data_IF_574944171441
#
_entry.id   IF_574944171441
#
_cell.length_a   1.000
_cell.length_b   1.000
_cell.length_c   1.000
_cell.angle_alpha   90.00
_cell.angle_beta   90.00
_cell.angle_gamma   90.00
#
_symmetry.space_group_name_H-M   'P 1'
#
loop_
_entity.id
_entity.type
_entity.pdbx_description
1 polymer ?
#
# COMPACT_ATOMS: atom_id res chain seq x y z
N UNK A 1 3.40 -9.70 -0.69
CA UNK A 1 3.52 -8.08 -0.21
C UNK A 1 1.97 -8.32 -1.47
N UNK A 2 0.61 -7.25 -0.96
CA UNK A 2 -0.41 -7.42 -2.01
C UNK A 2 -0.45 -5.80 -1.61
N UNK A 3 -0.86 -5.83 -2.88
CA UNK A 3 -0.91 -3.75 -3.61
C UNK A 3 -2.72 -3.91 -3.33
N UNK A 4 -3.26 -2.70 -3.28
CA UNK A 4 -5.07 -2.76 -3.12
C UNK A 4 -4.79 -1.21 -4.22
N UNK A 5 -5.59 -1.27 -5.12
CA UNK A 5 -5.74 -0.03 -5.70
C UNK A 5 -7.41 0.38 -5.82
N UNK A 6 -7.26 1.76 -5.37
CA UNK A 6 -8.99 2.35 -5.26
C UNK A 6 -8.59 3.34 -5.74
N UNK A 7 -10.46 3.51 -6.99
CA UNK A 7 -10.18 5.02 -6.94
C UNK A 7 -10.69 5.80 -6.02
N UNK A 8 -10.30 8.03 -6.20
CA UNK A 8 -10.70 8.19 -5.30
C UNK A 8 -12.82 8.45 -5.51
N UNK A 9 -12.94 8.18 -6.44
CA UNK A 9 -14.38 7.88 -7.25
C UNK A 9 -14.93 7.02 -6.66
N UNK A 10 -14.76 5.96 -5.98
CA UNK A 10 -15.13 4.41 -5.45
C UNK A 10 -15.04 4.57 -4.20
N UNK A 11 -16.51 4.86 -3.59
CA UNK A 11 -16.42 4.94 -2.13
C UNK A 11 -16.78 3.10 -1.73
N UNK A 12 -17.48 2.86 -2.59
CA UNK A 12 -18.01 1.23 -2.26
C UNK A 12 -17.02 0.43 -2.16
N UNK A 13 -15.88 0.47 -3.49
CA UNK A 13 -14.59 -0.20 -3.22
C UNK A 13 -13.56 -0.07 -2.43
N UNK A 14 -13.61 1.75 -1.68
CA UNK A 14 -13.21 1.81 -0.55
C UNK A 14 -13.51 0.63 0.68
N UNK A 15 -14.71 1.26 0.95
CA UNK A 15 -15.46 0.62 1.99
C UNK A 15 -14.68 -1.08 2.05
N UNK A 16 -14.65 -1.64 1.36
CA UNK A 16 -14.70 -3.25 1.03
C UNK A 16 -13.57 -3.99 1.41
N UNK A 17 -12.35 -2.95 1.46
CA UNK A 17 -10.82 -3.30 1.35
C UNK A 17 -10.53 -3.77 2.71
N UNK A 18 -11.35 -3.60 4.11
CA UNK A 18 -10.92 -4.13 5.11
C UNK A 18 -11.48 -5.75 5.07
N UNK A 19 -12.22 -6.14 4.54
CA UNK A 19 -13.14 -7.45 4.28
C UNK A 19 -11.63 -8.28 3.05
N UNK A 20 -11.49 -7.85 1.87
CA UNK A 20 -10.30 -7.78 1.09
C UNK A 20 -9.30 -8.08 1.82
N UNK A 21 -8.70 -7.29 2.42
CA UNK A 21 -7.39 -7.47 3.34
C UNK A 21 -7.51 -8.93 4.14
N UNK A 22 -8.46 -8.67 5.09
CA UNK A 22 -8.26 -9.77 5.74
C UNK A 22 -8.35 -11.02 5.15
N UNK A 23 -9.28 -11.10 3.86
CA UNK A 23 -9.29 -12.53 3.30
C UNK A 23 -8.15 -12.66 2.72
N UNK A 24 -7.41 -11.92 1.94
CA UNK A 24 -6.23 -12.34 1.64
C UNK A 24 -4.96 -12.52 3.15
N UNK A 25 -4.60 -11.70 3.73
CA UNK A 25 -4.33 -12.13 4.99
C UNK A 25 -4.64 -13.83 5.59
N UNK A 26 -6.16 -14.00 5.30
CA UNK A 26 -6.04 -15.53 5.72
C UNK A 26 -5.96 -16.59 4.79
N UNK A 27 -5.45 -16.18 3.52
CA UNK A 27 -5.03 -16.81 2.97
C UNK A 27 -3.53 -16.86 2.42
N UNK A 28 -2.85 -15.96 3.04
CA UNK A 28 -1.39 -16.06 3.47
C UNK A 28 -1.01 -17.28 4.47
N UNK A 29 -0.13 -18.10 4.21
CA UNK A 29 0.59 -18.89 5.02
C UNK A 29 1.12 -18.26 6.31
N UNK A 30 0.88 -18.79 7.35
CA UNK A 30 0.92 -18.38 8.95
C UNK A 30 2.44 -18.11 9.08
N UNK A 31 3.36 -18.90 8.45
CA UNK A 31 4.93 -18.43 8.50
C UNK A 31 5.44 -16.89 7.53
N UNK A 32 4.42 -16.79 6.66
CA UNK A 32 4.80 -15.35 5.67
C UNK A 32 4.00 -14.58 6.14
N UNK A 33 4.64 -13.54 6.81
CA UNK A 33 4.54 -11.94 7.19
C UNK A 33 3.78 -11.34 5.93
N UNK A 34 2.78 -10.87 6.58
CA UNK A 34 1.33 -10.29 5.77
C UNK A 34 1.89 -9.00 5.47
N UNK A 35 2.09 -8.54 4.05
CA UNK A 35 2.52 -7.16 3.53
C UNK A 35 1.61 -6.40 2.87
N UNK A 36 0.64 -5.32 3.64
CA UNK A 36 -0.20 -5.07 2.19
C UNK A 36 0.34 -3.20 2.00
N UNK A 37 -0.60 -2.98 1.05
CA UNK A 37 -0.50 -1.20 0.99
C UNK A 37 -1.39 -0.84 0.15
N UNK A 38 -2.92 0.30 0.55
CA UNK A 38 -3.82 0.53 -0.68
C UNK A 38 -3.08 1.55 -1.38
N UNK A 39 -3.18 1.92 -2.50
CA UNK A 39 -3.55 3.79 -3.17
C UNK A 39 -4.61 4.05 -3.56
N UNK A 40 -5.01 5.04 -3.16
CA UNK A 40 -6.39 6.01 -3.64
C UNK A 40 -5.38 6.73 -4.77
N UNK A 41 -6.29 6.67 -5.92
CA UNK A 41 -5.78 7.35 -7.74
C UNK A 41 -6.67 8.18 -7.83
N UNK A 42 -6.56 9.31 -8.85
CA UNK A 42 -7.59 10.22 -9.01
C UNK A 42 -7.60 11.40 -7.98
N UNK A 43 -6.96 11.48 -6.90
CA UNK A 43 -7.57 11.81 -5.54
C UNK A 43 -7.74 13.96 -5.78
N UNK A 44 -6.87 14.26 -7.12
CA UNK A 44 -7.28 15.16 -7.77
C UNK A 44 -8.88 15.59 -8.21
N UNK A 45 -9.29 14.52 -8.82
CA UNK A 45 -10.42 14.89 -9.52
C UNK A 45 -11.62 14.42 -9.07
N UNK A 46 -11.81 13.87 -7.82
CA UNK A 46 -12.66 13.25 -6.92
C UNK A 46 -12.52 13.57 -5.45
N UNK A 47 -13.60 14.47 -5.45
CA UNK A 47 -13.92 15.03 -3.79
C UNK A 47 -14.41 13.78 -2.52
N UNK A 48 -15.00 12.38 -3.79
CA UNK A 48 -15.82 11.62 -2.87
C UNK A 48 -14.91 10.78 -1.94
N UNK A 49 -14.04 10.53 -1.56
CA UNK A 49 -13.10 10.40 -0.82
C UNK A 49 -12.42 11.13 -0.51
N UNK A 50 -11.81 11.56 0.97
CA UNK A 50 -11.02 12.61 1.19
C UNK A 50 -9.49 12.13 2.04
N UNK A 51 -8.77 13.25 2.27
CA UNK A 51 -7.58 12.65 2.84
C UNK A 51 -7.89 12.80 4.32
N UNK A 52 -8.85 12.99 5.28
CA UNK A 52 -9.70 12.42 6.21
C UNK A 52 -9.99 10.90 6.59
N UNK A 53 -10.75 10.42 5.62
CA UNK A 53 -10.78 8.94 5.48
C UNK A 53 -9.39 8.12 4.89
N UNK A 54 -8.66 8.72 4.22
CA UNK A 54 -7.56 8.26 4.24
C UNK A 54 -6.53 7.79 5.27
N UNK A 55 -6.26 9.37 6.59
CA UNK A 55 -5.69 8.89 7.66
C UNK A 55 -6.27 8.03 8.46
N UNK A 56 -7.82 8.00 8.51
CA UNK A 56 -8.59 7.19 8.98
C UNK A 56 -8.30 5.86 8.81
N UNK A 57 -8.57 5.27 7.87
CA UNK A 57 -8.09 3.99 7.20
C UNK A 57 -6.86 3.61 7.66
N UNK A 58 -5.84 4.42 7.83
CA UNK A 58 -4.40 4.03 7.67
C UNK A 58 -4.33 4.14 9.63
N UNK A 59 -4.75 5.00 10.65
CA UNK A 59 -4.88 4.66 11.56
C UNK A 59 -5.36 3.70 11.96
N UNK A 60 -6.71 3.19 11.37
CA UNK A 60 -7.37 1.84 11.99
C UNK A 60 -7.32 0.54 11.82
N UNK A 61 -5.96 0.39 10.43
CA UNK A 61 -5.73 -0.89 10.16
C UNK A 61 -4.41 -0.59 10.14
N UNK A 62 -3.74 0.10 10.73
CA UNK A 62 -2.58 0.41 10.67
C UNK A 62 -1.37 -0.27 9.22
N UNK A 63 -2.08 0.32 8.22
CA UNK A 63 -2.00 -0.15 6.43
C UNK A 63 -1.29 1.31 5.80
N UNK A 64 -0.63 1.44 5.45
CA UNK A 64 0.19 2.53 4.74
C UNK A 64 -0.78 2.60 3.60
N UNK A 65 -1.61 4.15 3.32
CA UNK A 65 -1.73 4.52 2.40
C UNK A 65 -1.32 5.71 1.75
N UNK A 66 -1.29 5.67 0.32
CA UNK A 66 -1.15 6.90 -0.65
C UNK A 66 -1.22 7.42 -1.35
N UNK A 67 -1.91 8.85 -1.33
CA UNK A 67 -2.95 9.52 -2.27
C UNK A 67 -2.21 9.63 -3.53
N UNK A 68 -2.39 9.38 -4.51
CA UNK A 68 -2.38 9.81 -6.00
C UNK A 68 -2.87 10.74 -6.79
N UNK A 69 -2.81 11.62 -7.73
CA UNK A 69 -3.05 11.99 -8.46
C UNK A 69 -3.44 12.23 -9.77
N UNK A 70 -4.38 12.17 -10.71
CA UNK A 70 -4.41 11.46 -12.20
C UNK A 70 -3.42 11.48 -13.01
N UNK A 71 -2.98 12.69 -12.52
CA UNK A 71 -1.72 12.78 -13.77
C UNK A 71 -0.27 11.91 -13.56
N UNK A 72 -0.57 11.31 -12.41
CA UNK A 72 1.28 10.60 -11.93
C UNK A 72 0.48 9.21 -11.34
N UNK A 73 -0.78 8.78 -11.44
CA UNK A 73 -1.31 7.47 -11.02
C UNK A 73 -0.76 6.55 -11.54
N UNK A 74 -0.28 6.38 -12.63
CA UNK A 74 -0.16 5.35 -13.97
C UNK A 74 1.68 5.60 -13.61
N UNK A 75 2.17 6.53 -13.20
CA UNK A 75 3.94 6.85 -12.99
C UNK A 75 4.19 6.48 -12.31
N UNK A 76 3.53 7.03 -10.98
CA UNK A 76 3.91 6.55 -9.75
C UNK A 76 3.34 5.16 -8.98
N UNK A 77 2.30 4.64 -9.19
CA UNK A 77 2.40 3.02 -9.29
C UNK A 77 3.05 2.42 -10.14
N UNK A 78 3.78 2.35 -10.99
CA UNK A 78 5.11 1.63 -11.58
C UNK A 78 6.26 2.26 -10.73
N UNK A 79 6.43 3.72 -10.51
CA UNK A 79 7.58 4.03 -10.09
C UNK A 79 7.55 3.28 -8.22
N UNK A 80 6.18 3.33 -7.47
CA UNK A 80 6.36 3.04 -6.15
C UNK A 80 6.33 1.59 -5.76
N UNK A 81 5.74 0.61 -7.28
CA UNK A 81 6.26 -0.89 -6.95
C UNK A 81 8.11 -0.78 -7.23
N UNK A 82 8.41 0.15 -7.83
CA UNK A 82 9.87 -0.45 -8.25
C UNK A 82 10.87 -0.20 -7.06
N UNK A 83 10.62 0.91 -6.26
CA UNK A 83 11.01 1.59 -5.25
C UNK A 83 10.94 1.09 -3.98
N UNK A 84 9.71 0.51 -3.62
CA UNK A 84 9.93 -0.73 -2.88
C UNK A 84 9.97 -2.05 -2.92
N UNK A 85 10.37 -2.34 -3.98
CA UNK A 85 11.01 -3.77 -4.48
C UNK A 85 12.24 -3.45 -4.40
N UNK A 86 12.27 -2.43 -4.96
CA UNK A 86 14.37 -1.89 -4.52
C UNK A 86 14.77 -1.80 -3.09
N UNK A 87 13.70 -0.85 -2.38
CA UNK A 87 14.51 -1.09 -0.63
C UNK A 87 14.79 -2.26 -0.21
N UNK A 88 13.47 -3.16 -0.39
CA UNK A 88 13.42 -4.83 0.19
C UNK A 88 14.55 -4.91 -0.18
N UNK A 89 14.98 -5.02 -1.68
CA UNK A 89 15.94 -6.07 -1.98
C UNK A 89 16.92 -5.80 -1.46
N UNK A 90 17.71 -4.36 -1.69
CA UNK A 90 18.47 -3.76 -1.12
C UNK A 90 18.37 -3.91 0.24
N UNK A 91 17.79 -3.72 1.29
CA UNK A 91 18.09 -4.65 2.68
C UNK A 91 18.38 -5.85 2.72
N UNK A 92 17.98 -6.46 1.71
CA UNK A 92 17.93 -8.14 2.01
C UNK A 92 19.66 -8.29 1.58
N UNK A 93 19.81 -7.77 0.37
CA UNK A 93 20.92 -7.87 0.18
C UNK A 93 22.49 -7.26 1.24
N UNK A 94 21.91 -6.04 1.73
CA UNK A 94 22.39 -5.51 2.87
C UNK A 94 22.68 -6.44 4.18
N UNK A 95 21.44 -7.29 4.29
CA UNK A 95 21.64 -7.96 5.87
C UNK A 95 22.44 -9.49 5.26
N UNK A 96 22.11 -10.03 3.90
CA UNK A 96 22.71 -11.02 3.46
C UNK A 96 24.17 -10.81 3.08
N UNK A 97 24.95 -9.66 3.01
CA UNK A 97 26.35 -9.30 2.58
C UNK A 97 26.76 -9.15 3.93
N UNK A 98 26.26 -9.49 5.31
CA UNK A 98 26.83 -8.71 6.35
C UNK A 98 27.23 -7.33 6.86
N UNK A 99 26.44 -6.63 5.76
CA UNK A 99 27.14 -4.59 5.83
C UNK A 99 26.33 -4.28 6.75
N UNK A 100 25.53 -4.71 7.28
CA UNK A 100 24.36 -4.06 8.63
C UNK A 100 24.38 -4.58 9.62
N UNK A 101 25.47 -4.28 11.07
CA UNK A 101 25.51 -4.64 11.79
C UNK A 101 25.01 -3.54 12.64
N UNK A 102 23.88 -4.49 13.56
CA UNK A 102 22.94 -3.86 14.37
C UNK A 102 23.68 -3.75 15.68
N UNK A 103 24.10 -2.39 15.96
CA UNK A 103 24.18 -1.79 17.43
C UNK A 103 23.08 -0.79 17.67
#
# INVERSE_FOLDING_TARGET
MIIFVVSAADREGFNELPRLIEEKQNQCSPSRRFVSLVFITKFDQYPVLTENDANEFQARYNISVYLLSNAYSTMRLATGYLNLISEKLYRRDLELTGQVSMY
#
